data_IF_895227611096
#
_entry.id   IF_895227611096
#
_cell.length_a   1.000
_cell.length_b   1.000
_cell.length_c   1.000
_cell.angle_alpha   90.00
_cell.angle_beta   90.00
_cell.angle_gamma   90.00
#
_symmetry.space_group_name_H-M   'P 1'
#
loop_
_entity.id
_entity.type
_entity.pdbx_description
1 polymer ?
#
# COMPACT_ATOMS: atom_id res chain seq x y z
N UNK A 1 -10.95 14.30 -10.56
CA UNK A 1 -9.40 14.07 -10.15
C UNK A 1 -9.52 12.61 -9.12
N UNK A 2 -10.50 12.38 -8.38
CA UNK A 2 -10.29 11.30 -7.18
C UNK A 2 -10.92 9.68 -8.19
N UNK A 3 -11.49 10.05 -8.80
CA UNK A 3 -11.74 8.74 -9.89
C UNK A 3 -10.67 8.49 -10.98
N UNK A 4 -10.01 9.44 -11.54
CA UNK A 4 -8.78 9.64 -12.45
C UNK A 4 -8.02 8.59 -11.88
N UNK A 5 -7.53 8.89 -10.27
CA UNK A 5 -6.15 8.39 -9.90
C UNK A 5 -6.73 6.47 -9.49
N UNK A 6 -8.12 5.89 -9.49
CA UNK A 6 -8.54 4.60 -9.17
C UNK A 6 -8.25 4.33 -10.45
N UNK A 7 -9.00 5.03 -11.70
CA UNK A 7 -8.76 4.30 -12.99
C UNK A 7 -7.55 4.36 -13.53
N UNK A 8 -6.81 4.96 -13.48
CA UNK A 8 -5.01 4.94 -13.58
C UNK A 8 -4.25 3.61 -12.98
N UNK A 9 -4.89 3.55 -12.08
CA UNK A 9 -4.41 2.66 -10.97
C UNK A 9 -4.80 1.36 -11.83
N UNK A 10 -6.10 1.35 -11.99
CA UNK A 10 -6.92 0.06 -12.22
C UNK A 10 -6.09 -0.45 -13.71
N UNK A 11 -5.37 0.49 -14.64
CA UNK A 11 -5.22 0.73 -16.06
C UNK A 11 -3.36 -0.31 -16.13
N UNK A 12 -3.11 0.40 -15.07
CA UNK A 12 -1.49 0.69 -14.61
C UNK A 12 -1.09 -0.87 -14.11
N UNK A 13 -1.53 -0.94 -12.91
CA UNK A 13 -1.40 -1.91 -11.89
C UNK A 13 -1.21 -3.55 -12.64
N UNK A 14 -2.04 -4.11 -13.35
CA UNK A 14 -2.07 -5.01 -14.03
C UNK A 14 -0.68 -5.51 -15.14
N UNK A 15 -0.37 -4.17 -15.94
CA UNK A 15 0.69 -4.10 -16.84
C UNK A 15 2.16 -4.28 -16.11
N UNK A 16 2.12 -4.56 -14.68
CA UNK A 16 2.99 -5.40 -14.06
C UNK A 16 3.09 -6.75 -14.18
N UNK A 17 2.04 -7.61 -14.62
CA UNK A 17 1.80 -8.83 -14.52
C UNK A 17 2.73 -8.96 -16.57
N UNK A 18 2.76 -8.36 -17.30
CA UNK A 18 3.25 -8.51 -18.53
C UNK A 18 4.45 -8.75 -19.01
N UNK A 19 4.62 -9.93 -19.96
CA UNK A 19 6.28 -10.48 -20.33
C UNK A 19 7.17 -9.27 -20.74
N UNK A 20 6.49 -8.46 -21.26
CA UNK A 20 7.52 -7.39 -21.46
C UNK A 20 8.08 -6.50 -20.68
N UNK A 21 9.29 -6.59 -20.81
CA UNK A 21 10.17 -5.53 -19.54
C UNK A 21 9.74 -4.28 -19.58
N UNK A 22 9.46 -3.57 -20.99
CA UNK A 22 9.19 -2.37 -21.48
C UNK A 22 7.78 -2.06 -20.75
N UNK A 23 7.39 -2.80 -21.11
CA UNK A 23 5.48 -2.23 -20.50
C UNK A 23 5.90 -2.34 -19.30
N UNK A 24 6.15 -3.16 -18.65
CA UNK A 24 6.26 -3.10 -17.20
C UNK A 24 6.70 -1.90 -16.45
N UNK A 25 7.92 -1.47 -17.13
CA UNK A 25 8.83 -0.43 -16.59
C UNK A 25 8.03 0.71 -16.74
N UNK A 26 7.57 1.01 -18.11
CA UNK A 26 6.76 2.00 -18.34
C UNK A 26 5.54 2.37 -17.51
N UNK A 27 4.91 0.93 -17.03
CA UNK A 27 3.77 1.46 -16.33
C UNK A 27 4.10 1.73 -14.73
N UNK A 28 5.48 1.04 -14.07
CA UNK A 28 5.85 0.71 -12.98
C UNK A 28 6.10 3.24 -12.72
N UNK A 29 6.68 3.36 -13.67
CA UNK A 29 7.03 4.92 -13.69
C UNK A 29 5.70 5.95 -14.16
N UNK A 30 5.03 5.72 -14.90
CA UNK A 30 3.82 6.13 -14.76
C UNK A 30 2.80 6.38 -13.42
N UNK A 31 2.93 4.75 -12.78
CA UNK A 31 2.58 4.82 -11.52
C UNK A 31 3.13 5.69 -10.34
N UNK A 32 4.11 5.98 -10.77
CA UNK A 32 5.23 6.50 -10.05
C UNK A 32 4.83 8.10 -9.99
N UNK A 33 5.13 8.50 -11.33
CA UNK A 33 4.32 9.82 -11.79
C UNK A 33 3.45 10.27 -11.24
N UNK A 34 2.18 9.43 -11.13
CA UNK A 34 0.70 9.98 -10.40
C UNK A 34 0.69 9.53 -9.24
N UNK A 35 1.24 9.14 -8.63
CA UNK A 35 1.26 8.54 -7.04
C UNK A 35 1.65 10.49 -6.37
N UNK A 36 3.03 10.63 -7.33
CA UNK A 36 3.30 12.09 -7.00
C UNK A 36 2.46 12.96 -7.50
N UNK A 37 1.58 13.46 -7.97
CA UNK A 37 0.96 14.30 -8.87
C UNK A 37 -0.20 13.99 -8.10
N UNK A 38 -0.66 13.43 -7.09
CA UNK A 38 -1.67 13.46 -6.02
C UNK A 38 -1.85 13.61 -4.46
N UNK A 39 -2.75 13.86 -3.94
CA UNK A 39 -2.11 13.88 -2.45
C UNK A 39 -1.95 12.34 -2.11
N UNK A 40 -1.14 12.00 -1.14
CA UNK A 40 -0.46 10.77 -0.65
C UNK A 40 -1.73 10.11 -0.40
N UNK A 41 -2.61 10.60 0.43
CA UNK A 41 -3.45 9.84 1.31
C UNK A 41 -4.39 9.28 0.07
N UNK A 42 -4.77 10.12 -1.27
CA UNK A 42 -5.44 9.03 -2.40
C UNK A 42 -4.80 8.23 -3.26
N UNK A 43 -3.65 8.38 -3.11
CA UNK A 43 -2.81 7.33 -3.75
C UNK A 43 -2.71 6.42 -3.11
N UNK A 44 -2.53 6.22 -1.43
CA UNK A 44 -2.39 5.31 -0.33
C UNK A 44 -3.84 4.71 -0.88
N UNK A 45 -4.85 4.93 -0.91
CA UNK A 45 -6.28 4.69 -1.07
C UNK A 45 -6.50 4.16 -2.40
N UNK A 46 -5.92 4.27 -3.84
CA UNK A 46 -6.09 3.99 -4.90
C UNK A 46 -5.07 2.54 -5.01
N UNK A 47 -4.15 2.55 -4.27
CA UNK A 47 -2.68 1.34 -4.08
C UNK A 47 -3.53 0.84 -3.28
N UNK A 48 -3.67 0.72 -1.99
CA UNK A 48 -4.40 -0.62 -1.38
C UNK A 48 -5.47 -1.22 -1.85
N UNK A 49 -6.69 -0.10 -2.64
CA UNK A 49 -8.26 -1.08 -2.94
C UNK A 49 -7.98 -1.87 -4.46
N UNK A 50 -7.04 -2.04 -5.24
CA UNK A 50 -6.67 -2.13 -6.37
C UNK A 50 -5.47 -3.18 -6.85
N UNK A 51 -4.21 -2.68 -5.76
CA UNK A 51 -2.93 -3.43 -6.28
C UNK A 51 -2.72 -4.69 -4.81
N UNK A 52 -2.86 -4.80 -3.76
CA UNK A 52 -2.80 -5.14 -2.59
C UNK A 52 -3.90 -6.35 -2.61
N UNK A 53 -4.78 -6.32 -3.26
CA UNK A 53 -5.58 -7.45 -3.25
C UNK A 53 -5.26 -8.30 -4.73
N UNK A 54 -4.24 -7.89 -5.39
CA UNK A 54 -4.78 -8.49 -6.95
C UNK A 54 -4.03 -9.81 -6.40
N UNK A 55 -3.94 -10.66 -7.33
CA UNK A 55 -3.67 -11.97 -7.55
C UNK A 55 -1.71 -12.54 -8.12
N UNK A 56 -1.80 -11.59 -9.29
CA UNK A 56 -0.53 -11.41 -9.98
C UNK A 56 0.76 -10.83 -8.72
N UNK A 57 1.66 -11.38 -8.28
CA UNK A 57 2.45 -10.90 -7.21
C UNK A 57 3.20 -9.97 -7.49
N UNK A 58 3.46 -10.29 -9.27
CA UNK A 58 4.53 -8.34 -9.75
C UNK A 58 3.14 -7.07 -9.51
N UNK A 59 2.10 -7.09 -9.76
CA UNK A 59 1.36 -6.54 -9.28
C UNK A 59 1.38 -6.09 -7.63
N UNK A 60 1.01 -6.97 -7.05
CA UNK A 60 1.37 -6.82 -5.35
C UNK A 60 2.64 -5.87 -4.82
N UNK A 61 3.69 -6.50 -5.75
CA UNK A 61 5.02 -6.23 -5.68
C UNK A 61 5.49 -4.10 -5.55
N UNK A 62 4.82 -3.97 -6.87
CA UNK A 62 5.01 -3.13 -7.57
C UNK A 62 3.27 -1.95 -6.39
N UNK A 63 2.71 -2.40 -6.31
CA UNK A 63 1.50 -1.63 -5.18
C UNK A 63 2.05 -1.56 -3.70
N UNK A 64 2.83 -2.22 -3.54
CA UNK A 64 3.47 -2.05 -2.23
C UNK A 64 4.95 -1.35 -2.08
N UNK A 65 5.44 -1.25 -3.25
CA UNK A 65 6.60 -0.32 -3.63
C UNK A 65 6.29 1.16 -3.22
N UNK A 66 5.09 1.25 -3.98
CA UNK A 66 4.56 2.94 -4.49
C UNK A 66 3.73 2.70 -2.95
N UNK A 67 3.19 2.13 -1.99
CA UNK A 67 2.89 2.40 -1.11
C UNK A 67 3.55 2.79 0.01
N UNK A 68 4.75 2.14 0.14
CA UNK A 68 5.73 2.49 0.86
C UNK A 68 6.59 3.71 1.01
N UNK A 69 6.26 4.35 -0.44
CA UNK A 69 6.86 5.56 -0.79
C UNK A 69 6.09 6.83 -0.52
N UNK A 70 4.41 6.08 -0.53
CA UNK A 70 3.46 6.91 -0.04
C UNK A 70 3.59 7.67 1.48
N UNK A 71 3.36 6.15 1.92
CA UNK A 71 3.51 6.25 3.33
C UNK A 71 4.74 7.05 4.30
N UNK A 72 5.84 6.64 3.42
CA UNK A 72 6.56 7.00 4.03
C UNK A 72 6.97 8.91 3.93
N UNK A 73 6.31 9.33 2.65
CA UNK A 73 5.74 11.10 3.02
C UNK A 73 4.99 11.62 3.63
N UNK A 74 3.92 11.07 4.28
CA UNK A 74 2.95 11.04 4.98
C UNK A 74 3.65 11.25 6.43
N UNK A 75 4.24 10.06 6.76
CA UNK A 75 5.08 9.82 7.95
C UNK A 75 3.97 8.79 9.09
N UNK A 76 4.38 8.82 10.25
CA UNK A 76 3.68 7.85 11.61
C UNK A 76 2.67 8.26 11.70
N UNK A 77 3.20 9.84 12.29
CA UNK A 77 2.13 10.48 13.07
C UNK A 77 0.99 11.12 12.46
N UNK A 78 1.45 11.16 10.90
CA UNK A 78 -0.15 11.73 10.32
C UNK A 78 -0.81 10.38 9.97
N UNK A 79 -0.11 9.45 9.52
CA UNK A 79 -0.72 8.11 8.94
C UNK A 79 -1.72 7.56 10.50
N UNK A 80 -1.36 7.86 11.35
CA UNK A 80 -2.26 7.28 12.62
C UNK A 80 -2.79 8.38 13.80
N UNK A 81 -3.23 9.43 12.99
CA UNK A 81 -3.44 10.34 14.17
C UNK A 81 -4.76 10.24 14.55
N UNK A 82 -4.99 9.53 13.91
CA UNK A 82 -6.83 8.69 14.75
C UNK A 82 -8.36 9.19 13.36
N UNK A 83 -7.67 9.24 12.06
CA UNK A 83 -8.87 9.62 11.10
C UNK A 83 -9.40 7.24 10.73
N UNK A 84 -10.32 6.93 11.45
CA UNK A 84 -10.57 5.51 12.06
C UNK A 84 -10.85 4.86 10.83
N UNK A 85 -11.41 5.64 9.74
CA UNK A 85 -11.87 4.82 8.36
C UNK A 85 -10.18 4.67 7.57
N UNK A 86 -9.11 4.90 8.07
CA UNK A 86 -7.53 5.29 7.24
C UNK A 86 -7.01 4.44 8.21
N UNK A 87 -6.99 4.05 9.33
CA UNK A 87 -5.69 3.30 10.01
C UNK A 87 -6.69 1.80 10.42
N UNK A 88 -7.81 1.35 10.06
CA UNK A 88 -8.75 0.32 9.54
C UNK A 88 -8.36 -0.28 9.08
N UNK A 89 -8.69 0.24 7.83
CA UNK A 89 -7.72 0.07 6.21
C UNK A 89 -5.82 -0.64 6.42
N UNK A 90 -5.78 0.57 6.70
CA UNK A 90 -3.79 0.80 6.58
C UNK A 90 -3.20 -0.49 7.85
N UNK A 91 -3.77 -0.50 8.74
CA UNK A 91 -3.26 -1.34 9.53
C UNK A 91 -3.09 -2.97 9.17
N UNK A 92 -4.20 -3.59 8.86
CA UNK A 92 -4.62 -4.99 7.73
C UNK A 92 -3.82 -5.03 7.11
N UNK A 93 -3.94 -4.02 6.00
CA UNK A 93 -3.51 -3.97 4.67
C UNK A 93 -1.89 -4.59 4.77
N UNK A 94 -1.07 -3.05 5.34
CA UNK A 94 0.42 -3.63 5.81
C UNK A 94 0.77 -5.13 6.50
N UNK A 95 0.30 -5.66 7.44
CA UNK A 95 -0.44 -6.86 7.73
C UNK A 95 0.25 -8.27 6.63
N UNK A 96 -0.97 -7.74 5.84
CA UNK A 96 -1.16 -8.51 4.90
C UNK A 96 -0.29 -8.79 3.98
N UNK A 97 0.57 -7.36 3.68
CA UNK A 97 2.16 -6.95 2.85
C UNK A 97 3.17 -7.65 3.60
N UNK A 98 3.10 -7.38 4.91
CA UNK A 98 4.67 -8.00 5.20
C UNK A 98 4.32 -9.24 5.37
N UNK A 99 3.48 -10.32 5.53
CA UNK A 99 3.01 -11.87 5.15
C UNK A 99 2.98 -12.60 4.12
N UNK A 100 3.54 -11.37 2.78
CA UNK A 100 2.95 -12.15 2.00
C UNK A 100 3.73 -13.28 0.96
N UNK A 101 3.70 -13.71 0.19
CA UNK A 101 4.31 -15.06 -0.05
C UNK A 101 5.93 -14.60 -0.91
N UNK A 102 5.57 -13.18 -1.28
CA UNK A 102 6.94 -12.62 -2.32
C UNK A 102 7.68 -12.14 -1.60
N UNK A 103 9.18 -12.63 -1.26
CA UNK A 103 10.29 -11.71 -0.87
C UNK A 103 10.20 -10.21 -0.52
N UNK A 104 10.34 -9.96 -2.07
CA UNK A 104 10.44 -8.19 -2.07
C UNK A 104 8.75 -7.84 -1.41
N UNK A 105 7.89 -7.95 -1.49
CA UNK A 105 6.39 -7.72 -1.20
C UNK A 105 6.78 -7.32 0.62
N UNK A 106 7.23 -9.02 1.01
CA UNK A 106 7.17 -8.45 2.74
C UNK A 106 8.24 -7.55 2.95
N UNK A 107 8.97 -7.35 2.22
CA UNK A 107 10.67 -6.32 3.04
C UNK A 107 9.89 -4.92 2.80
N UNK A 108 8.89 -4.84 1.49
CA UNK A 108 8.18 -3.61 1.94
C UNK A 108 7.34 -3.13 3.23
N UNK A 109 6.44 -4.07 3.26
CA UNK A 109 5.41 -4.31 4.24
C UNK A 109 5.97 -4.66 5.68
N UNK A 110 7.19 -4.95 5.62
CA UNK A 110 7.79 -4.80 6.78
C UNK A 110 8.34 -3.30 7.06
N UNK A 111 9.04 -2.98 5.97
CA UNK A 111 9.43 -1.17 6.30
C UNK A 111 8.18 -0.31 6.78
N UNK A 112 6.79 -0.57 6.00
CA UNK A 112 5.84 0.13 6.34
C UNK A 112 5.61 -0.23 8.06
N UNK A 113 5.38 -1.43 8.29
CA UNK A 113 5.03 -1.89 9.91
C UNK A 113 6.35 -1.07 11.08
N UNK A 114 7.62 -1.15 10.45
CA UNK A 114 8.27 -0.40 10.81
C UNK A 114 8.62 0.93 11.49
N UNK A 115 7.72 1.61 10.26
CA UNK A 115 7.39 2.89 10.01
C UNK A 115 6.28 3.53 11.33
N UNK A 116 5.50 2.76 11.11
CA UNK A 116 3.85 2.56 11.96
C UNK A 116 4.36 2.63 13.46
N UNK A 117 5.28 1.15 13.74
CA UNK A 117 5.98 1.57 15.16
C UNK A 117 6.14 1.89 15.61
N UNK A 118 6.83 3.61 14.92
CA UNK A 118 7.79 4.56 15.83
C UNK A 118 6.32 5.56 16.38
N UNK A 119 5.50 5.25 16.05
CA UNK A 119 4.13 5.96 16.14
C UNK A 119 3.90 5.47 18.01
N UNK A 120 3.63 6.39 18.82
CA UNK A 120 3.54 5.60 20.28
C UNK A 120 1.96 5.01 20.41
N UNK A 121 0.71 5.10 19.73
CA UNK A 121 -0.63 4.51 19.94
C UNK A 121 -0.58 2.64 19.03
N UNK A 122 0.82 2.72 18.28
CA UNK A 122 0.41 1.89 17.46
C UNK A 122 0.20 0.76 17.79
N UNK A 123 0.57 -0.06 19.23
CA UNK A 123 -0.18 -1.31 19.75
C UNK A 123 -1.20 -1.07 19.56
N UNK A 124 -1.81 -0.35 20.23
CA UNK A 124 -3.34 0.11 20.56
C UNK A 124 -4.14 0.05 19.13
N UNK A 125 -3.82 0.30 18.28
CA UNK A 125 -4.20 -0.01 17.01
C UNK A 125 -4.30 -1.83 16.28
N UNK A 126 -3.12 -2.03 16.88
CA UNK A 126 -2.64 -3.35 16.49
C UNK A 126 -3.26 -4.41 17.34
N UNK A 127 -4.23 -4.02 18.58
CA UNK A 127 -4.67 -5.26 19.39
C UNK A 127 -6.13 -4.90 18.58
N UNK A 128 -6.64 -3.66 18.13
CA UNK A 128 -8.29 -3.73 17.34
C UNK A 128 -8.26 -4.53 15.88
N UNK A 129 -7.10 -4.58 15.56
CA UNK A 129 -6.95 -4.92 14.31
C UNK A 129 -6.56 -6.54 13.66
N UNK A 130 -6.32 -7.31 15.45
CA UNK A 130 -6.44 -8.45 15.78
C UNK A 130 -7.65 -9.32 15.57
N UNK A 131 -8.03 -10.05 15.08
CA UNK A 131 -9.55 -11.22 14.78
C UNK A 131 -9.29 -11.43 16.28
N UNK A 132 -10.21 -11.36 16.83
CA UNK A 132 -10.81 -12.44 18.21
C UNK A 132 -10.37 -13.27 18.09
N UNK A 133 -9.37 -13.54 18.60
CA UNK A 133 -9.32 -15.12 19.19
C UNK A 133 -9.69 -15.64 20.07
N UNK A 134 -11.43 -15.84 19.31
CA UNK A 134 -12.30 -16.99 19.93
C UNK A 134 -11.54 -18.15 20.10
N UNK A 135 -10.74 -18.51 21.12
CA UNK A 135 -10.33 -19.96 21.67
C UNK A 135 -11.70 -20.62 21.36
#
# INVERSE_FOLDING_TARGET
MDREVDEAARVLLPKMGDTNEFIQKAADQSLESMAWNVTPARAMTALMATGVPHRNVLVRKCAAKHLLAAMEQVGAQKLLSGVPYSTDLLVPTVLKLAQDCHQDTRCYGRKMLSLLMTHKKFKEYLKQSAPSRDL
#
